data_IF_452061642480
#
_entry.id   IF_452061642480
#
_cell.length_a   1.000
_cell.length_b   1.000
_cell.length_c   1.000
_cell.angle_alpha   90.00
_cell.angle_beta   90.00
_cell.angle_gamma   90.00
#
_symmetry.space_group_name_H-M   'P 1'
#
loop_
_entity.id
_entity.type
_entity.pdbx_description
1 polymer ?
#
# COMPACT_ATOMS: atom_id res chain seq x y z
N UNK A 1 -26.81 10.90 30.23
CA UNK A 1 -26.57 9.90 29.31
C UNK A 1 -26.23 8.56 29.97
N UNK A 2 -27.08 7.56 30.35
CA UNK A 2 -26.86 6.78 31.27
C UNK A 2 -25.91 5.42 30.03
N UNK A 3 -24.52 5.24 30.45
CA UNK A 3 -23.22 4.70 29.61
C UNK A 3 -24.09 3.16 30.05
N UNK A 4 -24.74 2.40 29.35
CA UNK A 4 -25.18 0.60 29.59
C UNK A 4 -24.27 0.31 30.51
N UNK A 5 -24.53 -0.32 31.67
CA UNK A 5 -22.95 -0.99 31.59
C UNK A 5 -23.08 -2.26 31.12
N UNK A 6 -22.34 -2.88 30.90
CA UNK A 6 -22.03 -4.06 29.69
C UNK A 6 -21.78 -5.35 31.13
N UNK A 7 -22.57 -6.58 30.59
CA UNK A 7 -22.51 -7.62 31.41
C UNK A 7 -21.18 -8.34 31.28
N UNK A 8 -20.63 -8.83 32.38
CA UNK A 8 -19.52 -9.38 32.28
C UNK A 8 -19.62 -10.61 30.90
N UNK A 9 -20.17 -10.96 31.03
CA UNK A 9 -20.88 -11.89 29.69
C UNK A 9 -20.32 -11.06 27.92
N UNK A 10 -20.61 -9.76 28.34
CA UNK A 10 -20.37 -9.03 26.72
C UNK A 10 -18.56 -8.54 26.49
N UNK A 11 -18.00 -8.24 28.02
CA UNK A 11 -17.10 -8.46 28.25
C UNK A 11 -16.27 -9.42 28.04
N UNK A 12 -16.46 -10.83 27.98
CA UNK A 12 -15.80 -11.87 27.97
C UNK A 12 -15.56 -12.29 25.97
N UNK A 13 -16.62 -11.60 25.56
CA UNK A 13 -16.56 -12.14 23.64
C UNK A 13 -15.04 -11.43 23.43
N UNK A 14 -14.94 -10.32 23.69
CA UNK A 14 -14.28 -9.45 23.58
C UNK A 14 -12.80 -9.55 23.95
N UNK A 15 -12.62 -10.13 25.30
CA UNK A 15 -11.84 -10.96 25.86
C UNK A 15 -10.80 -11.75 25.54
N UNK A 16 -12.03 -12.28 24.60
CA UNK A 16 -11.68 -14.05 23.84
C UNK A 16 -11.14 -13.62 22.57
N UNK A 17 -11.59 -13.08 22.11
CA UNK A 17 -10.63 -12.07 20.53
C UNK A 17 -9.52 -11.59 20.32
N UNK A 18 -9.71 -10.62 21.39
CA UNK A 18 -7.99 -10.26 21.98
C UNK A 18 -7.10 -11.57 22.39
N UNK A 19 -7.87 -12.15 23.30
CA UNK A 19 -6.51 -12.97 24.29
C UNK A 19 -6.15 -13.66 22.80
N UNK A 20 -7.50 -14.86 22.07
CA UNK A 20 -6.69 -15.10 20.62
C UNK A 20 -5.87 -14.59 19.44
N UNK A 21 -5.88 -13.30 19.61
CA UNK A 21 -5.14 -12.38 18.86
C UNK A 21 -3.72 -12.35 19.38
N UNK A 22 -3.76 -12.01 20.96
CA UNK A 22 -2.17 -11.83 21.14
C UNK A 22 -1.78 -13.17 21.57
N UNK A 23 -2.55 -14.36 21.12
CA UNK A 23 -2.04 -15.37 21.63
C UNK A 23 -0.67 -16.21 20.65
N UNK A 24 -0.68 -15.55 19.38
CA UNK A 24 0.22 -15.63 18.04
C UNK A 24 1.20 -14.79 18.77
N UNK A 25 3.05 -15.52 18.98
CA UNK A 25 4.08 -14.63 19.49
C UNK A 25 4.33 -13.68 19.07
N UNK A 26 4.43 -13.34 17.79
CA UNK A 26 4.84 -12.20 17.11
C UNK A 26 3.99 -11.16 16.74
N UNK A 27 2.97 -11.00 17.36
CA UNK A 27 1.61 -10.55 17.52
C UNK A 27 1.84 -9.78 19.09
N UNK A 28 2.45 -10.66 20.01
CA UNK A 28 2.01 -10.09 21.35
C UNK A 28 3.61 -9.65 21.30
N UNK A 29 4.91 -9.99 20.82
CA UNK A 29 6.00 -9.57 20.63
C UNK A 29 5.86 -8.07 20.57
N UNK A 30 4.96 -7.87 19.03
CA UNK A 30 5.05 -6.44 18.65
C UNK A 30 4.04 -5.42 19.28
N UNK A 31 2.97 -6.31 20.02
CA UNK A 31 2.13 -4.57 21.14
C UNK A 31 2.32 -5.02 22.10
N UNK A 32 3.02 -6.04 22.88
CA UNK A 32 2.76 -6.28 24.75
C UNK A 32 4.53 -6.24 25.18
N UNK A 33 5.06 -6.81 24.32
CA UNK A 33 6.45 -7.18 25.02
C UNK A 33 7.35 -6.47 24.22
N UNK A 34 7.06 -5.39 23.48
CA UNK A 34 8.47 -3.85 22.61
C UNK A 34 8.85 -3.22 23.12
N UNK A 35 10.04 -3.82 23.55
CA UNK A 35 11.01 -2.61 24.66
C UNK A 35 11.37 -1.16 24.15
N UNK A 36 10.92 -0.85 23.09
CA UNK A 36 11.19 -0.04 22.33
C UNK A 36 10.38 0.66 21.75
N UNK A 37 9.45 2.11 22.00
CA UNK A 37 8.11 2.36 21.38
C UNK A 37 8.79 2.77 19.63
N UNK A 38 7.56 2.93 18.75
CA UNK A 38 8.14 3.17 17.57
C UNK A 38 7.47 4.51 16.75
N UNK A 39 7.65 5.56 17.02
CA UNK A 39 7.08 6.44 16.78
C UNK A 39 7.27 7.03 14.90
N UNK A 40 5.93 6.37 14.21
CA UNK A 40 6.21 6.63 13.05
C UNK A 40 5.98 7.88 12.62
N UNK A 41 5.69 9.02 13.44
CA UNK A 41 5.44 10.58 13.26
C UNK A 41 6.99 10.95 13.06
N UNK A 42 7.49 10.67 13.99
CA UNK A 42 9.39 10.90 14.18
C UNK A 42 9.98 10.44 12.99
N UNK A 43 9.57 9.20 12.52
CA UNK A 43 10.12 8.84 11.91
C UNK A 43 10.48 9.39 10.28
N UNK A 44 9.00 10.06 10.02
CA UNK A 44 8.60 10.91 8.94
C UNK A 44 8.88 11.91 8.70
N UNK A 45 9.01 12.27 9.83
CA UNK A 45 9.94 13.87 10.28
C UNK A 45 10.73 14.56 10.22
N UNK A 46 11.91 12.95 10.46
CA UNK A 46 13.21 13.24 10.29
C UNK A 46 13.61 12.03 9.38
N UNK A 47 13.15 12.02 8.52
CA UNK A 47 13.27 11.82 7.45
C UNK A 47 14.24 10.02 7.29
N UNK A 48 13.61 9.21 8.23
CA UNK A 48 14.20 7.83 8.41
C UNK A 48 13.54 6.79 7.20
N UNK A 49 14.40 6.20 6.90
CA UNK A 49 13.94 5.00 6.41
C UNK A 49 13.53 3.75 7.21
N UNK A 50 12.19 3.02 6.92
CA UNK A 50 11.65 2.35 8.02
C UNK A 50 11.15 0.73 7.14
N UNK A 51 12.03 -0.23 7.22
CA UNK A 51 11.66 -1.70 6.69
C UNK A 51 10.65 -2.68 7.75
N UNK A 52 9.40 -2.59 6.97
CA UNK A 52 9.19 -3.57 7.46
C UNK A 52 8.77 -5.03 6.78
N UNK A 53 9.46 -6.38 7.36
CA UNK A 53 9.64 -7.51 6.96
C UNK A 53 8.15 -8.59 7.67
N UNK A 54 7.07 -8.57 6.69
CA UNK A 54 6.11 -9.16 6.84
C UNK A 54 5.68 -10.86 6.31
N UNK A 55 6.71 -11.61 6.14
CA UNK A 55 6.93 -12.45 5.43
C UNK A 55 6.04 -13.63 6.46
N UNK A 56 5.46 -13.72 5.28
CA UNK A 56 4.21 -14.85 4.96
C UNK A 56 4.43 -16.28 5.42
N UNK A 57 5.91 -16.83 4.87
CA UNK A 57 6.23 -17.95 5.04
C UNK A 57 6.19 -17.87 6.38
N UNK A 58 6.87 -16.99 7.17
CA UNK A 58 6.74 -17.26 9.24
C UNK A 58 6.07 -16.96 9.86
N UNK A 59 5.32 -15.63 9.25
CA UNK A 59 3.98 -15.53 10.04
C UNK A 59 2.97 -15.96 10.13
N UNK A 60 2.90 -16.85 8.73
CA UNK A 60 1.54 -17.17 8.01
C UNK A 60 0.72 -15.93 7.58
N UNK A 61 0.04 -16.91 6.63
CA UNK A 61 -0.71 -15.44 5.70
C UNK A 61 -1.72 -14.44 6.62
N UNK A 62 -2.85 -14.96 7.15
CA UNK A 62 -3.81 -14.59 8.19
C UNK A 62 -3.05 -13.51 9.50
N UNK A 63 -1.94 -13.73 9.63
CA UNK A 63 -1.36 -13.10 10.94
C UNK A 63 -0.75 -11.83 10.41
N UNK A 64 0.14 -11.95 9.01
CA UNK A 64 0.79 -11.18 8.13
C UNK A 64 -0.08 -10.35 7.45
N UNK A 65 -0.92 -10.35 7.13
CA UNK A 65 -1.98 -9.67 6.83
C UNK A 65 -2.85 -8.46 7.76
N UNK A 66 -2.68 -9.33 8.96
CA UNK A 66 -3.68 -8.11 9.64
C UNK A 66 -2.38 -7.23 10.45
N UNK A 67 -1.35 -8.10 10.59
CA UNK A 67 -0.41 -7.11 11.10
C UNK A 67 0.46 -5.98 10.45
N UNK A 68 0.13 -6.21 8.49
CA UNK A 68 0.69 -5.74 7.97
C UNK A 68 -0.57 -4.03 8.05
N UNK A 69 -1.78 -4.67 8.07
CA UNK A 69 -3.46 -3.54 8.00
C UNK A 69 -3.06 -2.30 9.16
N UNK A 70 -2.97 -3.58 9.97
CA UNK A 70 -2.28 -2.30 11.38
C UNK A 70 -1.65 -1.37 11.24
N UNK A 71 -0.20 -1.79 10.74
CA UNK A 71 0.87 -1.36 10.51
C UNK A 71 0.29 -0.15 9.61
N UNK A 72 -0.05 -0.24 8.23
CA UNK A 72 -0.17 0.61 7.20
C UNK A 72 -1.51 1.37 7.67
N UNK A 73 -2.28 1.31 8.61
CA UNK A 73 -3.32 2.22 9.00
C UNK A 73 -2.47 3.03 9.82
N UNK A 74 -1.72 2.48 10.98
CA UNK A 74 -0.70 2.70 11.55
C UNK A 74 0.22 4.43 11.56
N UNK A 75 0.83 4.32 10.27
CA UNK A 75 1.59 5.21 9.56
C UNK A 75 0.76 5.88 8.48
N UNK A 76 -0.41 5.38 8.15
CA UNK A 76 -1.50 6.85 7.48
C UNK A 76 -2.15 7.90 8.60
N UNK A 77 -2.39 7.04 9.57
CA UNK A 77 -2.89 8.01 10.90
C UNK A 77 -1.49 8.85 11.45
N UNK A 78 -0.32 8.00 11.38
CA UNK A 78 1.06 9.61 11.69
C UNK A 78 1.28 10.21 10.50
N UNK A 79 0.64 10.23 9.38
CA UNK A 79 0.74 10.77 8.14
C UNK A 79 -0.62 12.02 8.26
N UNK A 80 -1.60 11.58 8.93
CA UNK A 80 -2.71 12.89 8.84
C UNK A 80 -2.45 13.63 10.01
N UNK A 81 -1.79 12.98 11.13
CA UNK A 81 -1.22 13.86 12.57
C UNK A 81 -0.68 15.19 12.22
N UNK A 82 0.16 15.27 10.72
CA UNK A 82 0.53 15.92 10.31
C UNK A 82 0.04 16.97 9.26
N UNK A 83 -1.18 17.07 9.60
CA UNK A 83 -2.10 18.29 9.04
C UNK A 83 -1.61 19.35 10.00
N UNK A 84 -1.14 19.56 10.85
CA UNK A 84 -0.50 20.83 12.65
C UNK A 84 1.09 21.31 11.19
N UNK A 85 1.56 20.88 10.35
CA UNK A 85 2.64 21.06 9.38
C UNK A 85 2.30 22.25 8.56
N UNK A 86 2.40 23.31 8.25
CA UNK A 86 2.22 23.82 6.78
C UNK A 86 2.68 23.12 5.64
N UNK A 87 1.98 22.54 4.87
CA UNK A 87 2.06 21.68 3.63
C UNK A 87 3.82 22.28 3.08
N UNK A 88 3.92 23.66 2.67
CA UNK A 88 5.20 23.82 2.19
C UNK A 88 6.28 23.78 3.00
N UNK A 89 6.34 22.92 4.26
CA UNK A 89 7.04 22.61 5.32
C UNK A 89 7.06 20.66 5.51
N UNK A 90 5.97 20.31 5.13
CA UNK A 90 6.03 18.57 5.30
C UNK A 90 7.16 18.26 4.22
N UNK A 91 8.13 17.59 4.71
CA UNK A 91 8.90 16.71 3.96
C UNK A 91 7.53 15.41 3.35
N UNK A 92 8.52 15.39 2.20
CA UNK A 92 7.23 14.22 1.55
C UNK A 92 8.56 12.65 1.87
N UNK A 93 7.32 12.15 2.73
CA UNK A 93 7.37 10.46 2.65
C UNK A 93 7.08 9.16 2.00
N UNK A 94 7.89 8.39 1.19
CA UNK A 94 7.26 7.68 0.32
C UNK A 94 7.15 6.01 1.48
N UNK A 95 6.25 5.61 0.28
CA UNK A 95 5.19 4.37 1.52
C UNK A 95 5.06 3.70 -0.44
N UNK A 96 6.32 2.22 -0.13
CA UNK A 96 6.39 0.99 -0.71
C UNK A 96 5.91 0.15 -0.44
N UNK A 97 4.39 -0.47 -1.41
CA UNK A 97 3.77 -1.50 -0.89
C UNK A 97 3.94 -2.33 -1.71
N UNK A 98 4.78 -3.49 -1.45
CA UNK A 98 4.76 -4.82 -2.18
C UNK A 98 3.89 -5.49 -2.36
N UNK A 99 2.99 -6.46 -3.55
CA UNK A 99 2.35 -7.45 -3.25
C UNK A 99 0.93 -6.69 -2.66
N UNK A 100 0.68 -5.35 -3.58
CA UNK A 100 -0.33 -4.33 -2.36
C UNK A 100 -1.78 -5.38 -2.99
N UNK A 101 -2.05 -6.23 -3.45
CA UNK A 101 -3.36 -7.32 -3.01
C UNK A 101 -3.12 -7.82 -1.98
N UNK A 102 -2.37 -8.07 -0.74
CA UNK A 102 -2.10 -8.08 0.68
C UNK A 102 -2.54 -7.20 1.63
N UNK A 103 -3.11 -5.82 1.09
CA UNK A 103 -3.55 -4.69 1.88
C UNK A 103 -4.74 -4.18 1.82
N UNK A 104 -5.40 -4.94 0.63
CA UNK A 104 -6.49 -4.17 0.14
C UNK A 104 -7.76 -4.37 1.13
N UNK A 105 -8.33 -3.63 1.65
CA UNK A 105 -9.73 -3.40 2.51
C UNK A 105 -10.05 -1.76 1.78
N UNK A 106 -11.25 -1.67 1.69
CA UNK A 106 -12.10 -0.65 1.67
C UNK A 106 -11.60 0.74 2.26
N UNK A 107 -11.30 0.91 3.40
CA UNK A 107 -10.65 1.49 4.42
C UNK A 107 -9.80 2.24 3.83
N UNK A 108 -8.65 1.41 3.30
CA UNK A 108 -7.35 1.77 3.20
C UNK A 108 -7.26 2.51 2.01
N UNK A 109 -8.06 1.85 1.03
CA UNK A 109 -8.46 2.65 -0.75
C UNK A 109 -8.61 4.49 -0.39
N UNK A 110 -9.63 4.58 0.34
CA UNK A 110 -9.66 6.09 0.90
C UNK A 110 -9.00 6.68 1.48
N UNK A 111 -8.19 6.10 2.71
CA UNK A 111 -6.94 6.64 3.38
C UNK A 111 -5.91 6.94 2.24
N UNK A 112 -5.36 5.99 0.96
CA UNK A 112 -4.54 6.37 0.26
C UNK A 112 -4.95 7.09 -0.74
N UNK A 113 -6.00 7.80 -0.89
CA UNK A 113 -6.24 8.78 -1.81
C UNK A 113 -6.82 9.95 -1.08
N UNK A 114 -6.55 10.17 0.39
CA UNK A 114 -6.83 11.36 1.03
C UNK A 114 -5.19 11.82 1.33
N UNK A 115 -4.43 10.91 1.61
CA UNK A 115 -2.99 10.68 2.34
C UNK A 115 -1.67 12.49 1.48
N UNK A 116 -2.08 12.01 0.09
CA UNK A 116 -1.53 13.03 -0.87
C UNK A 116 -1.19 14.48 -0.30
N UNK A 117 -2.23 15.18 0.40
CA UNK A 117 -2.26 16.12 0.91
C UNK A 117 -1.59 16.69 2.32
N UNK A 118 -0.56 15.35 2.94
CA UNK A 118 0.50 14.96 3.96
C UNK A 118 1.63 14.68 3.57
N UNK A 119 1.83 15.29 2.46
CA UNK A 119 3.24 14.87 1.86
C UNK A 119 3.29 13.38 1.78
N UNK A 120 2.40 12.67 1.58
CA UNK A 120 2.73 10.78 1.76
C UNK A 120 2.90 10.81 -0.12
N UNK A 121 3.73 9.86 -0.27
CA UNK A 121 3.23 9.58 -1.67
C UNK A 121 3.57 8.01 -1.76
N UNK A 122 2.76 7.13 -2.78
CA UNK A 122 2.26 5.89 -2.29
C UNK A 122 2.92 4.98 -3.58
N UNK A 123 3.97 3.97 -3.46
CA UNK A 123 3.81 3.18 -4.72
C UNK A 123 3.15 1.56 -4.33
N UNK A 124 2.52 0.92 -4.83
CA UNK A 124 1.86 -0.11 -5.05
C UNK A 124 2.16 -1.36 -6.78
N UNK A 125 3.01 -2.27 -6.00
CA UNK A 125 3.39 -3.26 -6.95
C UNK A 125 2.40 -4.16 -7.37
N UNK A 126 1.90 -4.91 -8.06
CA UNK A 126 1.14 -6.17 -7.46
C UNK A 126 1.39 -7.15 -8.90
N UNK A 127 1.33 -8.30 -8.54
CA UNK A 127 1.46 -9.08 -10.34
C UNK A 127 0.24 -9.55 -10.96
N UNK A 128 -1.46 -9.03 -9.83
CA UNK A 128 -2.20 -9.31 -10.46
C UNK A 128 -2.88 -8.57 -10.31
N UNK A 129 -3.31 -7.53 -11.16
CA UNK A 129 -4.19 -6.69 -11.12
C UNK A 129 -5.61 -6.84 -10.96
N UNK A 130 -6.37 -8.71 -11.38
CA UNK A 130 -7.18 -9.00 -11.19
C UNK A 130 -7.78 -9.61 -10.17
N UNK A 131 -6.17 -10.16 -9.20
CA UNK A 131 -6.49 -10.65 -7.67
C UNK A 131 -7.02 -9.01 -7.11
N UNK A 132 -7.37 -8.22 -6.89
CA UNK A 132 -7.81 -6.78 -6.49
C UNK A 132 -9.47 -7.16 -6.22
N UNK A 133 -10.55 -6.45 -5.75
CA UNK A 133 -11.78 -6.47 -5.56
C UNK A 133 -12.03 -5.20 -7.27
N UNK A 134 -13.40 -5.52 -7.57
CA UNK A 134 -13.96 -4.87 -8.82
C UNK A 134 -13.68 -3.12 -8.07
N UNK A 135 -14.04 -3.15 -7.02
CA UNK A 135 -14.61 -1.70 -6.57
C UNK A 135 -12.71 -1.09 -5.99
N UNK A 136 -12.05 -1.73 -5.25
CA UNK A 136 -10.78 -1.06 -5.35
C UNK A 136 -9.47 -1.58 -6.49
N UNK A 137 -9.80 -2.16 -7.61
CA UNK A 137 -8.91 -1.87 -8.89
C UNK A 137 -9.33 -0.74 -9.32
N UNK A 138 -10.63 -0.65 -9.59
CA UNK A 138 -11.21 0.95 -10.38
C UNK A 138 -10.27 1.96 -9.05
N UNK A 139 -10.96 2.21 -8.35
CA UNK A 139 -10.61 3.18 -7.20
C UNK A 139 -8.84 3.58 -7.16
N UNK A 140 -7.84 2.36 -7.74
CA UNK A 140 -6.62 2.51 -7.53
C UNK A 140 -6.46 3.23 -9.24
N UNK A 141 -6.82 2.71 -10.15
CA UNK A 141 -6.69 2.87 -11.81
C UNK A 141 -7.33 4.36 -11.78
N UNK A 142 -7.94 4.41 -10.63
CA UNK A 142 -8.88 5.88 -11.46
C UNK A 142 -7.76 7.25 -10.68
N UNK A 143 -7.47 6.81 -9.75
CA UNK A 143 -6.52 7.82 -8.75
C UNK A 143 -4.90 7.74 -8.74
N UNK A 144 -4.24 7.07 -9.44
CA UNK A 144 -3.26 7.03 -10.09
C UNK A 144 -2.69 7.90 -11.03
N UNK A 145 -1.73 8.92 -10.58
CA UNK A 145 -1.23 9.30 -11.50
C UNK A 145 -0.14 8.71 -12.42
N UNK A 146 0.48 7.63 -11.97
CA UNK A 146 1.54 7.04 -12.85
C UNK A 146 0.99 5.52 -13.02
N UNK A 147 1.37 4.53 -14.34
CA UNK A 147 0.88 3.22 -14.31
C UNK A 147 2.71 2.80 -15.27
N UNK A 148 3.07 1.86 -14.39
CA UNK A 148 4.66 1.63 -14.97
C UNK A 148 3.49 -0.22 -15.10
N UNK A 149 3.88 -0.51 -16.03
CA UNK A 149 3.32 -2.13 -16.64
C UNK A 149 4.64 -2.88 -17.02
N UNK A 150 4.71 -4.13 -17.06
CA UNK A 150 5.82 -5.01 -16.86
C UNK A 150 4.91 -6.02 -17.69
N UNK A 151 6.16 -7.34 -18.61
CA UNK A 151 5.13 -8.34 -18.97
C UNK A 151 3.69 -8.91 -17.77
N UNK A 152 2.76 -8.47 -18.31
CA UNK A 152 1.54 -9.23 -17.94
C UNK A 152 0.78 -10.08 -18.93
N UNK A 153 -0.30 -11.19 -17.82
CA UNK A 153 -1.13 -11.72 -18.93
C UNK A 153 -2.01 -11.29 -19.53
N UNK A 154 -2.85 -12.13 -20.36
CA UNK A 154 -3.88 -11.38 -21.24
C UNK A 154 -4.67 -10.90 -20.41
N UNK A 155 -5.41 -11.50 -19.38
CA UNK A 155 -6.66 -10.76 -18.28
C UNK A 155 -5.93 -10.04 -18.22
N UNK A 156 -4.93 -9.69 -17.70
CA UNK A 156 -4.37 -8.13 -17.14
C UNK A 156 -4.41 -7.30 -17.90
N UNK A 157 -3.64 -7.47 -19.36
CA UNK A 157 -3.74 -6.88 -19.97
C UNK A 157 -4.51 -5.98 -21.19
N UNK A 158 -5.93 -6.25 -20.94
CA UNK A 158 -7.15 -5.63 -20.58
C UNK A 158 -7.45 -4.25 -20.38
N UNK A 159 -6.66 -4.58 -18.84
CA UNK A 159 -7.40 -2.86 -18.37
C UNK A 159 -5.86 -2.09 -18.34
N UNK A 160 -4.75 -2.56 -18.84
CA UNK A 160 -4.18 -1.30 -19.27
C UNK A 160 -4.01 -1.05 -20.63
N UNK A 161 -4.65 -1.88 -21.71
CA UNK A 161 -5.26 -1.03 -22.74
C UNK A 161 -6.11 -0.02 -22.83
N UNK A 162 -7.06 -0.13 -21.86
CA UNK A 162 -8.18 0.86 -21.41
C UNK A 162 -7.50 2.19 -21.35
N UNK A 163 -6.66 1.73 -19.84
CA UNK A 163 -5.86 2.98 -19.75
C UNK A 163 -4.71 3.40 -20.35
N UNK A 164 -4.42 2.68 -21.38
CA UNK A 164 -2.88 3.34 -22.26
C UNK A 164 -3.51 3.77 -23.75
N UNK A 165 -5.12 3.53 -23.87
CA UNK A 165 -5.62 3.86 -25.09
C UNK A 165 -5.26 5.27 -26.05
N UNK A 166 -4.77 5.20 -27.01
CA UNK A 166 -4.98 4.41 -28.61
C UNK A 166 -3.44 3.59 -28.71
N UNK A 167 -2.78 3.88 -27.85
CA UNK A 167 -1.11 3.81 -27.54
C UNK A 167 -1.11 2.11 -27.96
N UNK A 168 -1.17 1.47 -26.70
CA UNK A 168 -1.12 -0.18 -26.72
C UNK A 168 -2.26 -0.79 -26.34
N UNK A 169 -2.21 -1.89 -27.43
CA UNK A 169 -2.97 -3.13 -27.42
C UNK A 169 -2.84 -4.06 -26.07
N UNK A 170 -3.58 -5.07 -25.79
CA UNK A 170 -3.45 -6.34 -24.94
C UNK A 170 -2.62 -7.05 -25.47
N UNK A 171 -1.95 -7.50 -26.02
CA UNK A 171 -0.92 -8.35 -27.12
C UNK A 171 0.41 -7.77 -26.69
N UNK A 172 0.26 -5.87 -26.93
CA UNK A 172 1.67 -5.73 -26.58
C UNK A 172 2.06 -5.88 -25.01
N UNK A 173 1.92 -5.77 -24.40
CA UNK A 173 1.74 -5.96 -22.96
C UNK A 173 1.93 -7.17 -22.50
N UNK A 174 1.25 -8.18 -23.28
CA UNK A 174 1.46 -9.79 -23.16
C UNK A 174 3.18 -10.27 -23.96
N UNK A 175 3.43 -9.65 -24.81
CA UNK A 175 4.62 -9.50 -25.10
C UNK A 175 5.91 -8.83 -25.55
N UNK A 176 5.73 -7.92 -23.95
CA UNK A 176 6.80 -7.57 -23.52
C UNK A 176 7.78 -8.20 -23.43
N UNK A 177 9.50 -7.96 -23.51
CA UNK A 177 10.86 -9.02 -23.04
C UNK A 177 10.50 -8.32 -21.85
N UNK A 178 12.01 -9.10 -20.92
CA UNK A 178 12.17 -8.95 -19.46
C UNK A 178 12.74 -7.32 -19.45
N UNK A 179 12.62 -6.92 -18.22
CA UNK A 179 12.96 -5.15 -18.08
C UNK A 179 12.59 -4.17 -19.55
N UNK A 180 11.36 -4.58 -20.38
CA UNK A 180 10.99 -3.66 -20.70
C UNK A 180 9.44 -3.29 -20.14
N UNK A 181 9.07 -2.30 -20.21
CA UNK A 181 7.97 -1.19 -19.64
C UNK A 181 7.03 -0.76 -20.50
N UNK A 182 5.98 -0.64 -20.29
CA UNK A 182 4.90 0.56 -20.92
C UNK A 182 4.49 1.25 -19.54
N UNK A 183 4.58 2.91 -19.86
CA UNK A 183 4.42 3.68 -18.90
C UNK A 183 3.24 4.23 -19.65
N UNK A 184 2.46 5.39 -18.23
CA UNK A 184 1.76 6.27 -18.44
C UNK A 184 2.23 7.11 -16.95
N UNK A 185 2.72 8.55 -17.67
CA UNK A 185 2.59 9.13 -16.62
C UNK A 185 2.16 10.85 -16.36
N UNK A 186 2.11 11.03 -15.27
CA UNK A 186 1.94 12.79 -14.99
C UNK A 186 3.37 13.33 -15.06
N UNK A 187 3.30 14.09 -15.83
CA UNK A 187 5.09 15.39 -16.01
C UNK A 187 4.40 16.58 -15.76
N UNK A 188 4.84 17.39 -14.52
CA UNK A 188 4.83 19.03 -14.65
C UNK A 188 2.91 18.99 -14.80
N UNK A 189 2.21 18.17 -13.76
CA UNK A 189 1.00 18.13 -14.11
C UNK A 189 0.00 17.84 -15.07
N UNK A 190 0.89 17.60 -15.97
CA UNK A 190 0.20 16.56 -17.55
C UNK A 190 0.17 15.62 -17.35
N UNK A 191 -0.90 14.69 -18.07
CA UNK A 191 -0.79 13.45 -18.56
C UNK A 191 0.08 13.41 -19.92
N UNK A 192 1.10 12.41 -19.35
CA UNK A 192 1.88 12.26 -21.13
C UNK A 192 0.99 10.96 -21.90
N UNK A 193 1.59 11.48 -23.03
CA UNK A 193 0.86 10.25 -23.81
C UNK A 193 1.70 8.63 -23.89
N UNK A 194 0.94 7.19 -23.52
CA UNK A 194 1.87 6.27 -22.70
C UNK A 194 2.91 6.30 -23.84
N UNK A 195 3.96 5.83 -23.04
CA UNK A 195 5.30 5.43 -24.36
C UNK A 195 6.24 4.25 -23.67
N UNK A 196 7.06 3.57 -24.45
CA UNK A 196 7.58 2.47 -23.99
C UNK A 196 9.39 3.04 -23.34
N UNK A 197 9.48 2.18 -22.65
CA UNK A 197 11.15 2.31 -21.65
C UNK A 197 11.50 0.99 -21.19
N UNK A 198 12.98 1.00 -21.18
CA UNK A 198 13.53 -0.13 -20.26
C UNK A 198 14.09 0.22 -19.36
N UNK A 199 14.04 -0.21 -18.21
CA UNK A 199 13.99 -0.46 -16.80
C UNK A 199 15.78 -0.62 -16.78
N UNK A 200 16.65 0.33 -15.98
CA UNK A 200 18.01 -0.08 -15.67
C UNK A 200 18.13 -1.56 -15.35
N UNK A 201 19.13 -2.00 -15.73
CA UNK A 201 19.84 -3.17 -15.19
C UNK A 201 20.36 -3.49 -13.84
N UNK A 202 20.51 -4.15 -13.07
CA UNK A 202 21.24 -4.49 -11.81
C UNK A 202 22.63 -4.06 -11.73
N UNK A 203 23.69 -5.06 -13.00
CA UNK A 203 25.09 -4.20 -13.47
C UNK A 203 25.17 -3.10 -13.67
N UNK A 204 24.79 -2.35 -14.28
CA UNK A 204 24.62 -1.13 -14.35
C UNK A 204 25.40 0.02 -13.70
N UNK A 205 25.16 -0.69 -12.37
CA UNK A 205 25.33 0.36 -10.75
C UNK A 205 26.18 -0.60 -9.67
N UNK A 206 26.34 -1.51 -10.23
CA UNK A 206 27.87 -2.57 -9.37
C UNK A 206 28.28 -3.09 -10.25
#
# INVERSE_FOLDING_TARGET
MNIPKYSKTDLTSVLNKVMSFLAHPSIKKLLVENPVDISFRSIMDSNKILLINVNKGELGSEVSHMISSLLLTSIMNAGFSRSTIPESQRTIFHIYLDEFQNYTNKSIINLLSEIRKYAITVTMATQYITALDSDIRNAVLGNVGNIIVFRVSHSCAKYFEKEMYPIFKADDFVSLANHDIYLRMVIDNKVCKPFSATTIKYFDYF
#
